data_IF_343990967893
#
_entry.id   IF_343990967893
#
_cell.length_a   1.000
_cell.length_b   1.000
_cell.length_c   1.000
_cell.angle_alpha   90.00
_cell.angle_beta   90.00
_cell.angle_gamma   90.00
#
_symmetry.space_group_name_H-M   'P 1'
#
loop_
_entity.id
_entity.type
_entity.pdbx_description
1 polymer ?
#
# COMPACT_ATOMS: atom_id res chain seq x y z
N UNK A 1 2.02 -21.79 19.19
CA UNK A 1 2.84 -21.43 17.58
C UNK A 1 1.28 -20.79 16.73
N UNK A 2 1.13 -19.38 16.92
CA UNK A 2 0.53 -18.82 16.12
C UNK A 2 1.13 -18.08 14.96
N UNK A 3 2.16 -18.61 14.62
CA UNK A 3 2.47 -17.36 13.61
C UNK A 3 1.59 -17.39 11.91
N UNK A 4 0.56 -17.20 11.59
CA UNK A 4 -0.11 -17.47 10.91
C UNK A 4 -0.07 -15.94 10.52
N UNK A 5 1.72 -15.58 10.22
CA UNK A 5 1.43 -14.23 9.20
C UNK A 5 1.11 -14.38 8.14
N UNK A 6 -0.32 -14.07 7.69
CA UNK A 6 -1.57 -14.20 6.64
C UNK A 6 -0.52 -12.60 6.38
N UNK A 7 0.39 -13.08 4.88
CA UNK A 7 1.62 -12.08 4.23
C UNK A 7 0.60 -11.50 3.56
N UNK A 8 -0.05 -10.21 4.56
CA UNK A 8 -0.55 -9.42 3.92
C UNK A 8 0.25 -7.70 3.36
N UNK A 9 -0.05 -7.75 1.99
CA UNK A 9 0.96 -6.75 1.65
C UNK A 9 0.63 -5.75 1.93
N UNK A 10 0.54 -4.56 2.36
CA UNK A 10 0.73 -3.50 2.34
C UNK A 10 1.61 -2.41 1.36
N UNK A 11 0.27 -1.20 0.44
CA UNK A 11 1.27 -0.77 -0.29
C UNK A 11 1.51 0.66 0.19
N UNK A 12 1.93 1.71 -0.18
CA UNK A 12 1.51 3.05 0.10
C UNK A 12 1.95 3.68 -1.33
N UNK A 13 1.41 3.91 -2.40
CA UNK A 13 0.80 4.97 -3.76
C UNK A 13 1.60 6.02 -3.54
N UNK A 14 1.89 6.42 -2.48
CA UNK A 14 2.21 8.23 -2.15
C UNK A 14 3.87 8.37 -2.65
N UNK A 15 3.89 9.70 -3.20
CA UNK A 15 5.44 10.03 -3.82
C UNK A 15 6.83 9.17 -2.29
N UNK A 16 7.86 8.84 -2.81
CA UNK A 16 8.91 8.43 -2.25
C UNK A 16 9.41 9.64 -0.88
N UNK A 17 9.32 10.89 -1.26
CA UNK A 17 9.58 11.82 -0.03
C UNK A 17 8.18 11.92 1.20
N UNK A 18 6.96 11.67 0.73
CA UNK A 18 5.79 11.37 1.67
C UNK A 18 6.05 10.44 2.51
N UNK A 19 6.69 9.09 1.94
CA UNK A 19 6.90 7.30 2.26
C UNK A 19 8.14 8.21 3.49
N UNK A 20 9.16 8.55 2.96
CA UNK A 20 9.89 9.33 3.69
C UNK A 20 10.04 10.13 5.08
N UNK A 21 8.51 10.94 4.66
CA UNK A 21 8.29 11.69 6.20
C UNK A 21 7.46 10.55 6.68
N UNK A 22 7.03 9.89 6.78
CA UNK A 22 6.36 8.60 7.71
C UNK A 22 5.42 7.92 6.53
N UNK A 23 5.18 6.58 7.31
CA UNK A 23 4.58 5.46 6.18
C UNK A 23 4.09 4.27 7.47
N UNK A 24 3.53 3.60 6.54
CA UNK A 24 2.59 2.61 7.79
C UNK A 24 3.70 1.58 8.32
N UNK A 25 4.31 1.32 8.80
CA UNK A 25 5.57 0.11 9.22
C UNK A 25 5.51 -1.41 8.43
N UNK A 26 6.03 -1.88 7.10
CA UNK A 26 6.14 -3.20 6.62
C UNK A 26 5.35 -2.33 5.47
N UNK A 27 4.90 -1.46 4.94
CA UNK A 27 4.46 -1.13 4.00
C UNK A 27 5.18 -0.98 2.67
N UNK A 28 5.28 -1.42 0.92
CA UNK A 28 6.20 -1.15 0.04
C UNK A 28 5.62 0.30 -0.27
N UNK A 29 6.49 1.48 -0.63
CA UNK A 29 6.25 2.40 -1.68
C UNK A 29 6.37 2.08 -2.75
N UNK A 30 5.59 1.96 -3.39
CA UNK A 30 4.93 1.94 -4.75
C UNK A 30 4.69 2.92 -5.84
N UNK A 31 4.84 4.65 -6.18
CA UNK A 31 4.19 5.64 -6.62
C UNK A 31 3.01 5.16 -7.78
N UNK A 32 2.33 5.43 -7.47
CA UNK A 32 0.86 5.85 -8.64
C UNK A 32 1.68 5.43 -9.91
N UNK A 33 1.95 6.39 -10.40
CA UNK A 33 2.49 6.72 -11.51
C UNK A 33 3.30 5.27 -12.21
N UNK A 34 4.28 4.33 -11.12
CA UNK A 34 4.62 3.45 -11.53
C UNK A 34 4.21 2.11 -11.01
N UNK A 35 2.79 2.11 -10.62
CA UNK A 35 2.23 1.09 -9.80
C UNK A 35 2.13 -0.22 -10.91
N UNK A 36 1.76 -0.10 -12.00
CA UNK A 36 1.77 -0.93 -13.08
C UNK A 36 2.54 -1.65 -13.44
N UNK A 37 4.15 -1.03 -13.73
CA UNK A 37 5.33 -1.38 -13.96
C UNK A 37 5.77 -2.10 -12.69
N UNK A 38 6.02 -1.09 -11.65
CA UNK A 38 6.52 -1.98 -10.55
C UNK A 38 5.36 -3.38 -9.49
N UNK A 39 4.69 -3.16 -9.58
CA UNK A 39 3.63 -4.20 -9.23
C UNK A 39 3.85 -5.93 -9.58
N UNK A 40 4.08 -5.86 -10.62
CA UNK A 40 4.76 -6.84 -11.51
C UNK A 40 6.08 -7.63 -10.86
N UNK A 41 6.75 -6.80 -10.26
CA UNK A 41 8.46 -6.79 -10.04
C UNK A 41 8.53 -6.87 -8.42
N UNK A 42 7.79 -6.21 -7.55
CA UNK A 42 7.73 -5.93 -6.29
C UNK A 42 6.69 -6.40 -5.17
N UNK A 43 5.81 -6.76 -5.79
CA UNK A 43 4.25 -7.33 -5.63
C UNK A 43 4.47 -8.96 -5.36
N UNK A 44 3.96 -9.74 -4.52
CA UNK A 44 3.87 -11.09 -4.48
C UNK A 44 2.88 -11.85 -5.33
N UNK A 45 2.31 -12.79 -5.15
CA UNK A 45 1.60 -13.49 -6.10
C UNK A 45 0.27 -13.02 -6.34
N UNK A 46 -0.54 -12.99 -7.56
CA UNK A 46 -1.36 -11.91 -7.49
C UNK A 46 -2.99 -12.68 -6.97
N UNK A 47 -3.08 -13.72 -6.11
CA UNK A 47 -3.43 -14.15 -5.20
C UNK A 47 -3.43 -13.91 -3.56
N UNK A 48 -2.78 -12.71 -3.62
CA UNK A 48 -1.66 -12.66 -2.09
C UNK A 48 -3.09 -11.21 -1.98
N UNK A 49 -3.31 -11.08 -0.60
CA UNK A 49 -4.12 -9.87 -0.20
C UNK A 49 -3.49 -8.53 -0.11
N UNK A 50 -3.69 -7.79 -0.99
CA UNK A 50 -3.24 -6.56 -1.16
C UNK A 50 -3.54 -5.45 -0.41
N UNK A 51 -3.20 -4.64 0.24
CA UNK A 51 -4.06 -3.86 0.81
C UNK A 51 -3.26 -2.28 0.64
N UNK A 52 -3.86 -1.01 -0.34
CA UNK A 52 -3.27 0.04 -1.00
C UNK A 52 -3.73 1.25 -0.38
N UNK A 53 -3.13 1.92 0.10
CA UNK A 53 -3.32 3.51 0.74
C UNK A 53 -2.80 4.71 0.27
N UNK A 54 -3.42 5.31 0.10
CA UNK A 54 -2.70 6.75 -0.66
C UNK A 54 -2.68 8.26 0.44
N UNK A 55 -2.79 9.00 0.37
CA UNK A 55 -3.15 10.10 0.98
C UNK A 55 -4.40 10.73 0.58
N UNK A 56 -5.43 10.49 -0.69
CA UNK A 56 -6.44 10.74 -0.54
C UNK A 56 -7.13 9.20 -1.08
N UNK A 57 -8.55 9.34 -1.04
CA UNK A 57 -9.61 8.20 -1.10
C UNK A 57 -9.85 7.85 -2.34
N UNK A 58 -9.44 8.93 -3.42
CA UNK A 58 -9.85 9.30 -5.16
C UNK A 58 -8.25 8.13 -5.58
N UNK A 59 -6.55 8.72 -4.80
CA UNK A 59 -5.59 7.52 -5.61
C UNK A 59 -5.95 6.58 -4.81
N UNK A 60 -6.18 6.16 -3.85
CA UNK A 60 -5.81 4.62 -3.54
C UNK A 60 -7.23 4.17 -4.30
N UNK A 61 -8.54 4.50 -4.54
CA UNK A 61 -9.38 3.56 -5.64
C UNK A 61 -8.45 3.79 -7.20
N UNK A 62 -8.05 4.61 -7.41
CA UNK A 62 -6.88 4.43 -8.66
C UNK A 62 -6.13 3.45 -8.62
N UNK A 63 -5.88 2.99 -7.61
CA UNK A 63 -4.87 2.40 -7.55
C UNK A 63 -4.95 1.02 -7.45
N UNK A 64 -6.31 0.48 -6.81
CA UNK A 64 -6.75 -0.62 -6.62
C UNK A 64 -7.30 -1.10 -8.11
N UNK A 65 -8.05 -0.23 -9.01
CA UNK A 65 -8.12 -0.24 -10.12
C UNK A 65 -6.95 -0.92 -11.48
N UNK A 66 -6.14 -0.22 -11.08
CA UNK A 66 -4.66 -0.32 -11.38
C UNK A 66 -4.86 -2.05 -11.75
N UNK A 67 -4.26 -2.33 -10.18
CA UNK A 67 -3.73 -3.30 -9.96
C UNK A 67 -4.47 -4.93 -9.81
N UNK A 68 -5.70 -4.53 -10.25
CA UNK A 68 -7.20 -5.33 -10.58
C UNK A 68 -6.77 -5.86 -12.21
N UNK A 69 -6.58 -4.46 -12.55
CA UNK A 69 -6.60 -4.62 -14.16
C UNK A 69 -5.22 -5.62 -14.41
N UNK A 70 -4.34 -5.01 -13.44
CA UNK A 70 -3.08 -6.00 -13.81
C UNK A 70 -3.26 -7.72 -13.59
N UNK A 71 -4.72 -7.79 -12.98
CA UNK A 71 -4.89 -9.14 -12.81
C UNK A 71 -4.51 -9.51 -10.86
N UNK A 72 -4.58 -9.07 -10.34
CA UNK A 72 -4.39 -9.31 -8.75
C UNK A 72 -5.81 -9.70 -8.29
N UNK A 73 -6.00 -10.50 -7.62
CA UNK A 73 -7.40 -10.88 -7.47
C UNK A 73 -7.75 -10.36 -6.31
N UNK A 74 -7.16 -10.13 -5.37
CA UNK A 74 -7.72 -9.45 -3.78
C UNK A 74 -6.81 -8.03 -3.22
N UNK A 75 -7.18 -7.46 -3.86
CA UNK A 75 -6.40 -5.87 -3.62
C UNK A 75 -8.02 -5.05 -2.78
N UNK A 76 -7.74 -4.46 -2.06
CA UNK A 76 -8.34 -3.42 -0.91
C UNK A 76 -7.74 -2.22 -0.74
N UNK A 77 -8.86 -1.34 -0.63
CA UNK A 77 -8.44 0.05 -0.51
C UNK A 77 -8.46 0.33 1.17
N UNK A 78 -7.33 0.49 1.35
CA UNK A 78 -7.18 0.16 3.13
C UNK A 78 -7.50 1.72 3.55
N UNK A 79 -8.03 2.92 2.82
CA UNK A 79 -8.41 3.87 3.02
C UNK A 79 -7.00 5.30 2.72
N UNK A 80 -6.73 6.18 3.21
CA UNK A 80 -6.48 7.70 3.54
C UNK A 80 -5.58 7.62 4.41
N UNK A 81 -3.69 7.92 4.16
CA UNK A 81 -3.12 7.79 5.24
C UNK A 81 -3.18 8.95 6.55
N UNK A 82 -4.10 9.50 6.00
CA UNK A 82 -4.53 10.93 7.45
C UNK A 82 -5.77 10.33 8.00
N UNK A 83 -6.33 9.57 7.33
CA UNK A 83 -7.60 8.66 8.13
C UNK A 83 -6.95 7.77 8.77
N UNK A 84 -5.96 7.65 8.98
CA UNK A 84 -5.06 6.21 9.91
C UNK A 84 -4.84 6.28 11.25
N UNK A 85 -5.93 5.36 11.75
CA UNK A 85 -5.95 5.44 13.28
C UNK A 85 -4.54 5.07 13.64
N UNK A 86 -3.91 4.11 13.43
CA UNK A 86 -2.61 3.26 13.98
C UNK A 86 -1.40 4.40 13.63
N UNK A 87 -0.61 3.80 14.71
CA UNK A 87 1.19 4.04 14.55
C UNK A 87 1.31 3.62 13.26
N UNK A 88 2.21 4.91 12.83
CA UNK A 88 2.94 5.33 11.54
C UNK A 88 4.53 5.17 11.92
N UNK A 89 5.17 5.04 10.95
CA UNK A 89 6.76 5.57 11.37
C UNK A 89 7.15 6.62 11.10
N UNK A 90 6.29 7.35 10.94
CA UNK A 90 6.42 8.98 11.31
C UNK A 90 7.39 8.85 12.42
N UNK A 91 8.24 10.09 12.01
CA UNK A 91 8.87 9.93 13.40
C UNK A 91 7.79 11.04 14.56
N UNK A 92 7.75 10.25 15.44
CA UNK A 92 6.98 10.99 17.04
C UNK A 92 7.79 12.47 16.30
N UNK A 93 6.58 13.56 16.64
CA UNK A 93 7.14 14.63 16.90
C UNK A 93 6.84 15.01 18.09
N UNK A 94 8.30 14.83 18.49
CA UNK A 94 8.79 15.05 19.95
C UNK A 94 8.57 16.87 20.20
#
# INVERSE_FOLDING_TARGET
MLDAKQEMVLVDVRSFNDYGMGHIPGAINIPLNSLEMLSKEQLPDKDAPIYVYCSTQDCSNEAVELLSGAGYTQVYNAGSYQDWPYDTTAPISC
#
